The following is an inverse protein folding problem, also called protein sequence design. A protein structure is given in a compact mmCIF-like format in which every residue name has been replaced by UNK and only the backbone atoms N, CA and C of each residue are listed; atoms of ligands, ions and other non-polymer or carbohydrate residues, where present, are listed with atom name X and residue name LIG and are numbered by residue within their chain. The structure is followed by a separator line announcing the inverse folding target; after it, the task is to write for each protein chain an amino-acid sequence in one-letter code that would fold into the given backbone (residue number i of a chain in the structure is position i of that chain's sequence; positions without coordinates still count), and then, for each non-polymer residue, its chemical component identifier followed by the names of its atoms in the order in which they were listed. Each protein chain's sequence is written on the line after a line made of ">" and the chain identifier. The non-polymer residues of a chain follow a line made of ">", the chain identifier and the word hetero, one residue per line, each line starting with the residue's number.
data_IF_685136028869
#
_entry.id   IF_685136028869
#
_cell.length_a   1.000
_cell.length_b   1.000
_cell.length_c   1.000
_cell.angle_alpha   90.00
_cell.angle_beta   90.00
_cell.angle_gamma   90.00
#
_symmetry.space_group_name_H-M   'P 1'
#
loop_
_entity.id
_entity.type
_entity.pdbx_description
1 polymer ?
#
# COMPACT_ATOMS: atom_id res chain seq x y z
N UNK A 1 -4.66 23.41 -18.05
CA UNK A 1 -5.19 22.27 -18.42
C UNK A 1 -4.52 21.09 -17.49
N UNK A 2 -5.51 21.40 -15.97
CA UNK A 2 -4.57 20.69 -14.88
C UNK A 2 -4.92 19.03 -15.61
N UNK A 3 -3.70 18.07 -15.35
CA UNK A 3 -4.13 16.85 -15.43
C UNK A 3 -4.12 16.47 -13.80
N UNK A 4 -5.69 16.54 -13.70
CA UNK A 4 -6.06 16.29 -12.39
C UNK A 4 -5.83 14.83 -12.72
N UNK A 5 -4.70 14.13 -12.81
CA UNK A 5 -4.77 12.65 -12.20
C UNK A 5 -6.04 12.36 -10.90
N UNK A 6 -6.81 11.47 -11.37
CA UNK A 6 -7.90 11.52 -10.62
C UNK A 6 -7.28 10.95 -9.57
N UNK A 7 -8.04 11.34 -7.92
CA UNK A 7 -7.78 10.90 -6.81
C UNK A 7 -8.09 8.84 -7.15
N UNK A 8 -7.18 8.41 -7.04
CA UNK A 8 -7.37 6.42 -7.25
C UNK A 8 -5.91 6.52 -6.82
N UNK A 9 -5.33 5.98 -5.22
CA UNK A 9 -4.77 5.67 -4.81
C UNK A 9 -4.01 4.71 -5.26
N UNK A 10 -2.84 4.78 -5.72
CA UNK A 10 -1.87 4.06 -6.72
C UNK A 10 -2.00 2.32 -5.59
N UNK A 11 -2.21 1.25 -6.07
CA UNK A 11 -2.25 0.27 -5.96
C UNK A 11 -0.65 -0.16 -4.84
N UNK A 12 -0.91 -1.27 -4.05
CA UNK A 12 0.55 -1.95 -3.60
C UNK A 12 1.24 -2.97 -3.93
N UNK A 13 2.12 -2.75 -4.33
CA UNK A 13 3.11 -4.08 -4.84
C UNK A 13 3.52 -4.66 -3.71
N UNK A 14 3.28 -6.24 -3.96
CA UNK A 14 3.40 -7.31 -3.42
C UNK A 14 3.97 -8.09 -3.71
N UNK A 15 5.30 -8.70 -3.12
CA UNK A 15 6.28 -9.44 -3.84
C UNK A 15 6.47 -10.67 -2.46
N UNK A 16 7.31 -11.80 -2.97
CA UNK A 16 7.55 -12.53 -1.84
C UNK A 16 7.89 -14.28 -2.78
N UNK A 17 8.16 -15.18 -1.47
CA UNK A 17 8.83 -16.19 -2.35
C UNK A 17 7.54 -17.76 -2.70
N UNK A 18 6.66 -16.87 -3.68
CA UNK A 18 5.83 -18.12 -4.19
C UNK A 18 6.37 -18.25 -5.58
N UNK A 19 5.68 -19.56 -6.34
CA UNK A 19 5.79 -19.82 -7.08
C UNK A 19 4.53 -19.40 -8.40
N UNK A 20 4.63 -19.75 -9.68
CA UNK A 20 3.27 -19.08 -10.47
C UNK A 20 2.17 -19.92 -10.41
N UNK A 21 2.26 -21.78 -10.41
CA UNK A 21 1.45 -22.12 -9.77
C UNK A 21 0.68 -22.06 -8.36
N UNK A 22 1.13 -21.31 -7.52
CA UNK A 22 0.63 -20.87 -6.34
C UNK A 22 0.15 -20.07 -6.43
N UNK A 23 -0.14 -18.80 -7.37
CA UNK A 23 -0.53 -17.35 -7.52
C UNK A 23 -1.63 -17.57 -7.50
N UNK A 24 -2.80 -18.22 -7.98
CA UNK A 24 -3.98 -18.31 -7.78
C UNK A 24 -4.30 -18.47 -6.03
N UNK A 25 -4.27 -19.47 -5.53
CA UNK A 25 -3.85 -19.70 -4.19
C UNK A 25 -3.76 -18.81 -3.66
N UNK A 26 -2.42 -18.11 -3.57
CA UNK A 26 -2.33 -16.86 -2.91
C UNK A 26 -3.10 -15.64 -2.85
N UNK A 27 -3.30 -15.34 -4.12
CA UNK A 27 -4.42 -14.36 -4.33
C UNK A 27 -5.77 -14.02 -3.34
N UNK A 28 -6.33 -15.49 -3.37
CA UNK A 28 -7.44 -15.68 -2.45
C UNK A 28 -6.67 -15.05 -0.66
N UNK A 29 -5.91 -15.80 -0.21
CA UNK A 29 -4.83 -15.58 0.68
C UNK A 29 -4.49 -14.07 0.93
N UNK A 30 -3.87 -13.26 0.12
CA UNK A 30 -3.54 -12.38 0.06
C UNK A 30 -4.69 -11.12 0.66
N UNK A 31 -6.21 -11.26 -0.18
CA UNK A 31 -7.34 -10.57 0.22
C UNK A 31 -7.67 -11.10 1.57
N UNK A 32 -7.82 -12.15 1.66
CA UNK A 32 -8.19 -12.81 3.20
C UNK A 32 -7.50 -11.59 4.24
N UNK A 33 -6.07 -11.58 4.35
CA UNK A 33 -4.93 -11.64 4.72
C UNK A 33 -5.38 -9.22 4.93
N UNK A 34 -5.33 -9.18 3.60
CA UNK A 34 -5.77 -7.35 4.09
C UNK A 34 -7.06 -6.84 4.19
N UNK A 35 -7.89 -7.85 3.48
CA UNK A 35 -9.40 -7.34 4.57
C UNK A 35 -8.73 -7.52 5.97
N UNK A 36 -8.16 -8.08 7.04
CA UNK A 36 -8.17 -8.33 7.94
C UNK A 36 -7.91 -7.35 8.85
N UNK A 37 -8.61 -6.40 9.35
CA UNK A 37 -7.73 -5.27 9.88
C UNK A 37 -6.52 -5.69 11.54
N UNK A 38 -6.87 -6.55 11.97
CA UNK A 38 -6.13 -7.28 13.05
C UNK A 38 -4.93 -7.67 12.41
N UNK A 39 -4.77 -8.32 11.20
CA UNK A 39 -3.57 -9.33 10.59
C UNK A 39 -2.54 -8.24 10.34
N UNK A 40 -3.20 -7.53 8.90
CA UNK A 40 -2.57 -6.33 8.49
C UNK A 40 -2.82 -5.18 8.64
N UNK A 41 -3.60 -4.41 9.18
CA UNK A 41 -4.20 -3.05 9.53
C UNK A 41 -4.97 -2.75 8.34
N UNK A 42 -4.91 -3.50 7.79
CA UNK A 42 -6.19 -3.54 5.96
C UNK A 42 -7.68 -2.72 6.32
N UNK A 43 -8.05 -3.48 5.26
CA UNK A 43 -9.61 -2.90 5.06
C UNK A 43 -9.86 -3.40 3.39
N UNK A 44 -11.10 -2.89 3.10
CA UNK A 44 -11.84 -3.33 1.96
C UNK A 44 -10.50 -3.06 0.72
N UNK A 45 -10.14 -4.46 -0.08
CA UNK A 45 -9.00 -3.99 -0.65
C UNK A 45 -9.37 -5.18 -2.24
N UNK A 46 -8.83 -4.93 -3.31
CA UNK A 46 -8.84 -5.85 -4.04
C UNK A 46 -7.55 -6.59 -4.48
N UNK A 47 -7.55 -7.85 -5.10
CA UNK A 47 -6.15 -8.28 -5.18
C UNK A 47 -5.79 -8.53 -6.97
N UNK A 48 -5.05 -8.66 -7.46
CA UNK A 48 -4.75 -8.43 -8.70
C UNK A 48 -3.15 -9.62 -8.88
N UNK A 49 -2.85 -10.51 -9.06
CA UNK A 49 -1.67 -11.46 -9.22
C UNK A 49 -1.02 -11.30 -10.62
N UNK A 50 0.24 -11.24 -10.70
CA UNK A 50 0.40 -11.09 -12.00
C UNK A 50 0.84 -12.71 -12.63
N UNK A 51 0.95 -12.86 -13.86
CA UNK A 51 0.70 -14.30 -14.42
C UNK A 51 1.87 -14.14 -15.08
N UNK A 52 2.93 -15.69 -13.89
CA UNK A 52 4.12 -15.74 -14.25
C UNK A 52 5.05 -14.94 -13.43
N UNK A 53 4.74 -14.07 -12.32
CA UNK A 53 5.87 -13.47 -11.65
C UNK A 53 5.30 -13.92 -10.47
N UNK A 54 6.42 -13.42 -9.15
CA UNK A 54 5.66 -14.13 -7.91
C UNK A 54 5.60 -12.28 -7.32
N UNK A 55 4.86 -11.84 -7.80
CA UNK A 55 4.00 -10.62 -7.73
C UNK A 55 2.59 -10.43 -7.68
N UNK A 56 1.98 -9.06 -6.52
CA UNK A 56 0.85 -9.27 -7.07
C UNK A 56 0.44 -7.78 -6.94
N UNK A 57 -0.63 -6.76 -7.27
CA UNK A 57 -0.73 -5.41 -6.91
C UNK A 57 -2.21 -5.42 -6.06
N UNK A 58 -2.29 -4.62 -5.24
CA UNK A 58 -3.66 -4.68 -4.14
C UNK A 58 -4.17 -3.42 -4.30
N UNK A 59 -5.17 -3.10 -4.43
CA UNK A 59 -6.08 -2.02 -4.51
C UNK A 59 -6.62 -2.12 -3.40
N UNK A 60 -6.32 -0.50 -2.62
CA UNK A 60 -7.22 -0.48 -1.48
C UNK A 60 -8.09 0.59 -1.72
N UNK A 61 -9.56 0.67 -1.11
CA UNK A 61 -10.42 1.59 -1.53
C UNK A 61 -10.46 2.57 -0.46
N UNK A 62 -9.10 3.09 0.29
CA UNK A 62 -8.86 4.25 1.04
C UNK A 62 -7.49 4.40 1.11
N UNK A 63 -6.84 5.20 0.90
CA UNK A 63 -5.78 5.96 0.95
C UNK A 63 -4.84 5.56 2.52
N UNK A 64 -5.49 5.96 3.16
CA UNK A 64 -5.45 6.13 4.90
C UNK A 64 -4.84 4.40 5.30
N UNK A 65 -5.96 3.47 4.62
CA UNK A 65 -6.10 1.79 4.54
C UNK A 65 -4.46 1.38 4.34
N UNK A 66 -3.99 2.04 2.64
CA UNK A 66 -3.24 1.69 2.37
C UNK A 66 -1.56 2.25 3.43
N UNK A 67 -1.80 3.20 3.30
CA UNK A 67 -0.73 3.57 4.24
C UNK A 67 -0.29 2.93 5.80
N UNK A 68 -1.46 2.14 6.23
CA UNK A 68 -1.22 1.71 7.57
C UNK A 68 -0.72 0.08 7.07
N UNK A 69 -0.87 -0.31 6.48
CA UNK A 69 -0.32 -1.83 5.61
C UNK A 69 0.91 -1.19 5.30
N UNK A 70 0.96 -0.21 4.34
CA UNK A 70 2.81 0.00 4.08
C UNK A 70 3.31 0.45 5.46
N UNK A 71 3.13 0.79 6.54
CA UNK A 71 3.67 1.68 7.71
C UNK A 71 4.03 0.12 7.92
N UNK A 72 3.35 -1.14 8.09
CA UNK A 72 3.69 -2.16 9.04
C UNK A 72 4.54 -3.19 7.90
N UNK A 73 6.08 -3.03 8.38
CA UNK A 73 6.69 -4.27 7.92
C UNK A 73 7.42 -6.01 8.32
N UNK A 74 6.25 -6.70 9.03
CA UNK A 74 5.99 -7.93 8.99
C UNK A 74 4.60 -8.19 8.76
N UNK A 75 4.93 -8.90 7.02
CA UNK A 75 3.41 -9.06 6.75
C UNK A 75 3.99 -11.00 5.98
N UNK A 76 2.93 -12.03 6.68
CA UNK A 76 3.57 -13.28 6.55
C UNK A 76 1.96 -13.37 6.49
N UNK A 77 1.95 -14.51 5.16
CA UNK A 77 0.62 -15.36 4.94
C UNK A 77 1.12 -16.91 4.72
N UNK A 78 0.49 -17.75 5.26
CA UNK A 78 0.59 -19.12 5.01
C UNK A 78 -0.14 -20.12 3.81
N UNK A 79 0.71 -20.54 2.66
CA UNK A 79 -0.09 -20.67 2.09
C UNK A 79 0.61 -22.44 1.76
N UNK A 80 -0.40 -23.56 1.91
CA UNK A 80 0.24 -24.43 1.31
C UNK A 80 0.88 -24.95 2.94
N UNK A 81 0.34 -24.64 3.99
CA UNK A 81 1.63 -25.35 5.19
C UNK A 81 2.61 -24.71 5.15
N UNK A 82 3.42 -23.51 4.38
CA UNK A 82 4.32 -23.04 4.49
C UNK A 82 4.55 -20.99 4.64
N UNK A 83 5.29 -20.49 5.21
CA UNK A 83 5.26 -19.18 5.55
C UNK A 83 5.75 -18.51 3.99
N UNK A 84 4.99 -17.45 3.89
CA UNK A 84 5.51 -16.53 3.21
C UNK A 84 5.91 -15.32 3.38
N UNK A 85 6.82 -15.14 3.22
CA UNK A 85 7.02 -13.45 3.70
C UNK A 85 6.60 -12.63 2.75
N UNK A 86 5.91 -11.37 2.88
CA UNK A 86 5.57 -10.66 2.11
C UNK A 86 6.27 -8.97 1.74
N UNK A 87 7.30 -8.74 0.49
CA UNK A 87 6.99 -7.54 1.13
C UNK A 87 6.74 -6.58 -0.23
N UNK A 88 6.11 -5.58 0.73
CA UNK A 88 4.93 -4.37 0.41
C UNK A 88 5.85 -3.58 -0.48
N UNK A 89 5.85 -2.70 -1.59
CA UNK A 89 6.58 -1.72 -1.91
C UNK A 89 5.14 -0.72 -2.77
N UNK A 90 4.99 0.73 -2.27
CA UNK A 90 4.09 1.38 -2.95
C UNK A 90 4.77 1.65 -4.29
N UNK A 91 4.40 1.17 -5.30
CA UNK A 91 4.44 2.04 -6.35
C UNK A 91 3.81 3.50 -6.61
N UNK A 92 5.06 4.27 -6.15
CA UNK A 92 5.00 5.54 -6.43
C UNK A 92 4.99 5.83 -7.84
N UNK A 93 4.46 6.66 -8.64
CA UNK A 93 4.86 6.92 -9.75
C UNK A 93 5.83 7.84 -9.27
N UNK A 94 7.34 7.50 -9.55
CA UNK A 94 8.09 8.71 -9.17
C UNK A 94 7.65 9.84 -9.34
N UNK A 95 8.20 11.01 -8.78
CA UNK A 95 7.99 11.61 -8.83
C UNK A 95 9.02 12.43 -9.92
N UNK A 96 8.85 12.16 -10.95
CA UNK A 96 9.77 12.87 -11.88
C UNK A 96 10.00 14.29 -11.83
N UNK A 97 11.52 14.21 -11.24
CA UNK A 97 12.09 15.29 -10.63
C UNK A 97 12.42 16.54 -11.73
N UNK A 98 10.90 17.29 -12.01
CA UNK A 98 10.88 18.29 -13.03
C UNK A 98 11.03 19.44 -11.96
N UNK A 99 12.00 20.23 -11.11
CA UNK A 99 12.66 21.41 -10.49
C UNK A 99 11.99 21.97 -9.13
N UNK A 100 12.89 22.36 -8.27
CA UNK A 100 12.12 23.04 -7.61
C UNK A 100 11.92 24.36 -7.72
N UNK A 101 9.95 25.11 -7.75
CA UNK A 101 10.03 26.42 -8.18
C UNK A 101 8.95 26.28 -7.41
N UNK A 102 9.36 26.80 -6.02
CA UNK A 102 8.65 27.50 -4.89
C UNK A 102 6.85 28.01 -5.39
N UNK A 103 6.02 27.75 -4.34
CA UNK A 103 5.13 28.58 -4.01
C UNK A 103 4.41 28.43 -2.63
N UNK A 104 4.91 28.91 -1.29
CA UNK A 104 4.53 29.12 -0.14
C UNK A 104 3.20 28.82 0.49
N UNK A 105 2.42 28.17 1.41
CA UNK A 105 1.86 29.12 2.96
C UNK A 105 0.54 28.60 3.24
N UNK A 106 -0.11 27.44 3.75
CA UNK A 106 -0.76 28.05 5.08
C UNK A 106 -0.97 27.08 5.80
N UNK A 107 -0.38 27.28 7.57
CA UNK A 107 -0.28 27.92 8.64
C UNK A 107 -1.70 27.10 9.40
N UNK A 108 -1.45 26.46 10.39
CA UNK A 108 -1.63 26.56 11.82
C UNK A 108 -1.13 25.77 12.74
N UNK A 109 -0.15 26.80 13.54
CA UNK A 109 -0.09 26.03 14.71
C UNK A 109 -0.65 27.77 16.25
N UNK A 110 -1.56 26.85 16.92
CA UNK A 110 -2.34 27.94 17.57
C UNK A 110 -1.84 27.11 19.08
N UNK A 111 -0.83 28.31 19.96
CA UNK A 111 -0.68 28.45 21.51
C UNK A 111 -0.25 29.66 21.85
N UNK A 112 -0.70 30.38 22.54
CA UNK A 112 -1.85 30.88 23.76
C UNK A 112 -0.26 30.31 25.21
N UNK A 113 -0.82 31.52 25.79
CA UNK A 113 -0.72 31.88 27.29
C UNK A 113 1.10 32.33 27.26
N UNK A 114 1.58 32.86 28.54
CA UNK A 114 2.53 33.14 29.19
C UNK A 114 2.74 34.98 29.99
N UNK A 115 1.88 34.88 30.76
CA UNK A 115 2.07 36.23 31.73
C UNK A 115 3.41 36.19 32.52
N UNK A 116 4.17 37.44 32.37
CA UNK A 116 4.50 37.77 33.47
C UNK A 116 6.13 39.48 32.96
#
# INVERSE_FOLDING_TARGET
>A
IFIETGSECPPVSVEGDWTPAQTKALKNKLQIYFQSKKKSSGGDCRVEAEEGAPRAAVYFSSPEVRERVLARKNHEVILDSKTIQLRLSSEAVSPVLSHPGHCSLRSLERKASGLL
#
